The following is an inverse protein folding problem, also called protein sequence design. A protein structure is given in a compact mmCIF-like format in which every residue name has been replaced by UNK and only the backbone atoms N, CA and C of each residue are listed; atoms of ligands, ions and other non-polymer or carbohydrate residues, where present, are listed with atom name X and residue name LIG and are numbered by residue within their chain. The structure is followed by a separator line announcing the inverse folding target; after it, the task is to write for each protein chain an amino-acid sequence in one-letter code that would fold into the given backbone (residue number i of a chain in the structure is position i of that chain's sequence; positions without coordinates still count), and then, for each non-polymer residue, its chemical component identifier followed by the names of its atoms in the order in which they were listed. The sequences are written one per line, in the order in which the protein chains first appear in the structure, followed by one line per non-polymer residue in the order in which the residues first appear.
data_IF_883911630110
#
_entry.id   IF_883911630110
#
_cell.length_a   1.000
_cell.length_b   1.000
_cell.length_c   1.000
_cell.angle_alpha   90.00
_cell.angle_beta   90.00
_cell.angle_gamma   90.00
#
_symmetry.space_group_name_H-M   'P 1'
#
loop_
_entity.id
_entity.type
_entity.pdbx_description
1 polymer ?
#
# COMPACT_ATOMS: atom_id res chain seq x y z
N UNK A 1 -46.83 18.59 -0.70
CA UNK A 1 -45.81 18.42 -0.06
C UNK A 1 -44.80 17.13 -0.96
N UNK A 2 -44.03 18.14 -2.02
CA UNK A 2 -43.44 17.44 -2.93
C UNK A 2 -41.92 16.58 -2.42
N UNK A 3 -42.17 15.21 -2.00
CA UNK A 3 -40.74 14.61 -1.66
C UNK A 3 -40.24 13.97 -2.53
N UNK A 4 -40.74 13.70 -3.69
CA UNK A 4 -39.96 13.23 -5.39
C UNK A 4 -38.63 13.76 -5.34
N UNK A 5 -38.21 14.40 -5.25
CA UNK A 5 -37.08 15.19 -6.14
C UNK A 5 -35.89 15.09 -4.73
N UNK A 6 -36.33 14.83 -3.93
CA UNK A 6 -35.68 14.60 -2.48
C UNK A 6 -35.24 13.20 -2.05
N UNK A 7 -35.77 12.02 -2.63
CA UNK A 7 -35.33 10.81 -2.93
C UNK A 7 -35.06 10.28 -4.04
N UNK A 8 -34.92 11.26 -5.21
CA UNK A 8 -33.97 10.74 -6.24
C UNK A 8 -32.69 10.92 -5.75
N UNK A 9 -32.57 12.40 -5.23
CA UNK A 9 -31.12 12.74 -4.97
C UNK A 9 -30.36 12.18 -4.06
N UNK A 10 -31.16 11.26 -2.66
CA UNK A 10 -30.04 10.51 -1.77
C UNK A 10 -29.89 9.46 -2.48
N UNK A 11 -30.81 8.79 -3.44
CA UNK A 11 -30.41 7.16 -4.37
C UNK A 11 -28.87 7.47 -5.17
N UNK A 12 -28.75 9.02 -6.03
CA UNK A 12 -27.77 9.20 -7.02
C UNK A 12 -26.56 9.69 -5.67
N UNK A 13 -26.73 10.12 -4.90
CA UNK A 13 -25.57 10.17 -3.55
C UNK A 13 -24.89 8.91 -3.16
N UNK A 14 -25.91 8.08 -2.91
CA UNK A 14 -25.42 6.95 -2.51
C UNK A 14 -25.00 5.90 -3.66
N UNK A 15 -24.85 6.20 -4.37
CA UNK A 15 -24.57 5.06 -5.67
C UNK A 15 -23.01 5.46 -6.05
N UNK A 16 -22.98 6.88 -5.84
CA UNK A 16 -21.05 7.65 -5.87
C UNK A 16 -20.05 6.95 -4.98
N UNK A 17 -20.48 5.86 -3.74
CA UNK A 17 -19.66 6.27 -3.01
C UNK A 17 -18.84 4.21 -3.07
N UNK A 18 -19.71 3.74 -4.20
CA UNK A 18 -19.19 2.54 -4.47
C UNK A 18 -18.21 2.12 -5.77
N UNK A 19 -17.91 3.65 -6.20
CA UNK A 19 -17.47 3.64 -7.74
C UNK A 19 -15.93 3.92 -7.09
N UNK A 20 -15.24 4.22 -6.32
CA UNK A 20 -14.33 4.83 -6.03
C UNK A 20 -13.33 3.32 -5.80
N UNK A 21 -11.99 3.60 -6.41
CA UNK A 21 -10.79 2.62 -6.55
C UNK A 21 -10.46 2.34 -4.67
N UNK A 22 -10.21 0.92 -4.67
CA UNK A 22 -10.04 0.68 -3.43
C UNK A 22 -8.76 0.86 -2.96
N UNK A 23 -8.68 1.45 -1.96
CA UNK A 23 -7.36 2.06 -1.04
C UNK A 23 -6.30 1.74 -1.87
N UNK A 24 -5.76 0.16 -1.52
CA UNK A 24 -4.77 -0.56 -2.35
C UNK A 24 -4.23 0.05 -3.27
N UNK A 25 -5.03 0.01 -3.80
CA UNK A 25 -4.61 0.42 -6.03
C UNK A 25 -4.22 2.07 -6.14
N UNK A 26 -4.35 3.03 -4.44
CA UNK A 26 -3.61 4.12 -4.77
C UNK A 26 -2.40 3.83 -4.84
N UNK A 27 -1.56 5.24 -5.55
CA UNK A 27 -0.28 5.21 -5.46
C UNK A 27 0.29 5.40 -4.00
N UNK A 28 0.87 4.75 -3.02
CA UNK A 28 1.16 5.42 -1.71
C UNK A 28 2.56 6.10 -1.85
N UNK A 29 2.78 7.27 -0.99
CA UNK A 29 3.58 8.45 -0.49
C UNK A 29 5.19 7.74 -0.63
N UNK A 30 5.18 6.38 0.30
CA UNK A 30 6.52 5.82 0.30
C UNK A 30 6.39 4.88 -0.74
N UNK A 31 6.03 4.56 -1.79
CA UNK A 31 6.47 4.03 -2.86
C UNK A 31 7.38 5.08 -3.92
N UNK A 32 7.33 6.06 -3.73
CA UNK A 32 8.38 6.81 -4.40
C UNK A 32 9.76 7.95 -3.42
N UNK A 33 9.21 6.80 -2.19
CA UNK A 33 10.65 7.25 -1.17
C UNK A 33 11.72 6.58 -1.51
N UNK A 34 12.82 7.74 -1.64
CA UNK A 34 14.03 7.61 -2.11
C UNK A 34 14.92 7.21 -1.18
N UNK A 35 15.95 6.11 -1.26
CA UNK A 35 16.95 5.54 -0.83
C UNK A 35 17.73 6.35 -0.14
N UNK A 36 18.29 6.53 1.39
CA UNK A 36 19.45 7.15 1.96
C UNK A 36 20.81 6.36 1.82
N UNK A 37 21.84 6.56 0.78
CA UNK A 37 22.55 5.89 1.06
C UNK A 37 23.21 5.89 2.62
N UNK A 38 23.93 4.99 2.98
CA UNK A 38 24.90 4.63 4.51
C UNK A 38 25.46 5.72 4.69
N UNK A 39 25.71 6.00 5.90
CA UNK A 39 26.17 7.13 6.34
C UNK A 39 27.96 6.28 6.51
N UNK A 40 28.56 7.55 6.21
CA UNK A 40 30.04 6.94 5.68
C UNK A 40 30.81 7.82 7.16
N UNK A 41 31.50 7.08 7.93
CA UNK A 41 32.64 7.92 9.24
C UNK A 41 33.41 8.24 8.46
N UNK A 42 33.77 9.75 9.36
CA UNK A 42 34.99 10.32 8.85
C UNK A 42 36.56 9.85 9.07
N UNK A 43 37.20 10.07 8.32
CA UNK A 43 38.66 9.58 8.52
C UNK A 43 39.35 9.61 10.31
N UNK A 44 39.62 8.21 11.06
CA UNK A 44 40.05 8.41 12.33
C UNK A 44 38.53 8.48 13.17
N UNK A 45 37.76 8.03 13.03
CA UNK A 45 36.34 8.07 13.46
C UNK A 45 36.08 6.52 13.58
N UNK A 46 35.60 5.79 14.85
CA UNK A 46 35.01 4.63 15.08
C UNK A 46 33.40 4.85 15.22
N UNK A 47 32.26 4.22 14.41
CA UNK A 47 31.28 4.77 14.87
C UNK A 47 30.60 2.93 14.50
N UNK A 48 29.99 2.90 15.68
CA UNK A 48 29.09 1.96 16.62
C UNK A 48 28.28 0.97 15.06
N UNK A 49 28.15 -0.07 15.14
CA UNK A 49 27.30 -1.26 14.09
C UNK A 49 25.99 -0.36 14.31
N UNK A 50 25.29 -0.64 13.32
CA UNK A 50 23.89 -0.81 13.09
C UNK A 50 23.09 -1.80 14.39
N UNK A 51 22.09 -0.95 14.57
CA UNK A 51 21.30 -2.01 15.73
C UNK A 51 20.66 -2.86 15.19
N UNK A 52 20.89 -4.60 15.35
CA UNK A 52 20.20 -5.25 14.54
C UNK A 52 18.66 -5.60 14.61
N UNK A 53 17.98 -4.94 15.77
CA UNK A 53 16.69 -4.73 15.89
C UNK A 53 15.96 -3.56 15.47
N UNK A 54 17.13 -2.55 14.34
CA UNK A 54 16.07 -1.99 13.85
C UNK A 54 16.58 -1.95 12.37
N UNK A 55 17.04 -2.83 12.25
CA UNK A 55 17.75 -3.58 10.77
C UNK A 55 16.29 -3.90 9.77
N UNK A 56 16.42 -3.75 8.76
CA UNK A 56 14.89 -3.67 8.08
C UNK A 56 15.36 -5.23 7.18
N UNK A 57 14.22 -6.19 7.16
CA UNK A 57 15.01 -7.40 6.54
C UNK A 57 15.19 -7.74 5.53
N UNK A 58 16.40 -8.16 4.82
CA UNK A 58 15.76 -8.76 3.67
C UNK A 58 15.25 -9.34 3.03
N UNK A 59 14.00 -9.05 2.14
CA UNK A 59 12.92 -9.89 1.49
C UNK A 59 12.78 -9.84 0.13
N UNK A 60 12.24 -10.60 -0.64
CA UNK A 60 12.40 -10.53 -1.58
C UNK A 60 11.10 -9.55 -2.78
N UNK A 61 12.17 -9.18 -3.23
CA UNK A 61 11.79 -8.11 -4.47
C UNK A 61 10.27 -8.12 -4.93
N UNK A 62 10.09 -9.15 -5.56
CA UNK A 62 8.75 -9.71 -6.49
C UNK A 62 7.85 -9.84 -5.77
N UNK A 63 7.70 -9.55 -4.22
CA UNK A 63 6.40 -9.58 -3.77
C UNK A 63 5.21 -8.57 -3.45
N UNK A 64 4.50 -8.55 -3.65
CA UNK A 64 3.08 -8.08 -3.98
C UNK A 64 3.03 -6.84 -2.77
N UNK A 65 3.83 -5.94 -2.81
CA UNK A 65 3.63 -4.71 -1.45
C UNK A 65 2.07 -4.78 -0.99
N UNK A 66 1.13 -4.48 -2.07
CA UNK A 66 -0.37 -4.53 -1.59
C UNK A 66 -1.72 -5.16 -1.70
N UNK A 67 -1.30 -5.94 -3.04
CA UNK A 67 -2.05 -6.87 -3.70
C UNK A 67 -1.64 -7.97 -4.92
N UNK A 68 -2.67 -9.17 -4.53
CA UNK A 68 -2.26 -10.18 -5.53
C UNK A 68 -3.08 -9.73 -6.95
N UNK A 69 -2.20 -10.72 -8.03
CA UNK A 69 -2.33 -10.93 -9.23
C UNK A 69 -3.84 -12.04 -9.23
N UNK A 70 -5.00 -11.57 -9.39
CA UNK A 70 -6.24 -12.74 -9.85
C UNK A 70 -6.86 -12.75 -10.85
N UNK A 71 -6.46 -13.60 -11.35
CA UNK A 71 -7.32 -13.61 -12.73
C UNK A 71 -9.20 -13.63 -12.74
N UNK A 72 -9.82 -14.69 -11.17
CA UNK A 72 -10.85 -13.99 -11.48
C UNK A 72 -11.05 -12.61 -10.24
N UNK A 73 -10.19 -11.58 -10.52
CA UNK A 73 -10.83 -10.52 -9.86
C UNK A 73 -11.70 -9.70 -10.98
N UNK A 74 -12.91 -9.33 -10.55
CA UNK A 74 -13.99 -8.89 -11.55
C UNK A 74 -13.71 -7.07 -11.66
N UNK A 75 -12.45 -6.54 -10.94
CA UNK A 75 -12.52 -5.10 -11.59
C UNK A 75 -11.03 -5.21 -12.98
N UNK A 76 -11.04 -4.22 -12.94
CA UNK A 76 -10.11 -3.56 -14.43
C UNK A 76 -8.79 -4.03 -14.24
N UNK A 77 -8.43 -3.99 -12.75
CA UNK A 77 -6.73 -4.00 -12.70
C UNK A 77 -6.50 -5.26 -12.70
N UNK A 78 -7.07 -6.47 -12.27
CA UNK A 78 -6.93 -7.71 -12.60
C UNK A 78 -6.47 -8.38 -10.82
N UNK A 79 -6.73 -7.43 -9.95
CA UNK A 79 -5.89 -7.64 -8.90
C UNK A 79 -6.58 -7.37 -7.30
N UNK A 80 -5.94 -7.54 -6.39
CA UNK A 80 -7.36 -7.58 -5.02
C UNK A 80 -6.05 -7.11 -4.03
N UNK A 81 -6.78 -6.66 -3.25
CA UNK A 81 -6.08 -5.88 -1.80
C UNK A 81 -5.61 -7.18 -0.96
N UNK A 82 -4.78 -7.42 -0.29
CA UNK A 82 -4.44 -8.01 0.37
C UNK A 82 -5.38 -7.71 1.95
N UNK A 83 -6.12 -8.32 2.07
CA UNK A 83 -6.76 -8.48 3.84
C UNK A 83 -6.01 -8.74 4.66
N UNK A 84 -4.93 -9.29 4.51
CA UNK A 84 -4.29 -10.17 5.03
C UNK A 84 -2.44 -9.78 4.65
N UNK A 85 -1.74 -9.71 5.56
CA UNK A 85 -0.34 -8.74 4.84
C UNK A 85 0.73 -9.81 4.61
N UNK A 86 1.51 -10.18 3.84
CA UNK A 86 2.10 -11.26 3.64
C UNK A 86 2.92 -11.83 4.35
N UNK A 87 3.09 -12.77 4.27
CA UNK A 87 3.86 -14.04 5.76
C UNK A 87 5.28 -13.67 5.33
N UNK A 88 5.88 -13.15 6.35
CA UNK A 88 7.37 -12.73 6.48
C UNK A 88 7.91 -13.96 6.81
N UNK A 89 8.68 -14.82 6.31
CA UNK A 89 9.38 -16.03 6.49
C UNK A 89 10.65 -15.45 7.04
N UNK A 90 11.03 -16.14 7.84
CA UNK A 90 12.22 -15.90 8.82
C UNK A 90 13.44 -16.53 8.00
N UNK A 91 13.72 -15.15 7.95
CA UNK A 91 15.32 -15.35 7.34
C UNK A 91 16.17 -16.32 7.96
#
# INVERSE_FOLDING_TARGET
MSYRPIFALVIVLLTAACAGKPVCLVEEPYQNASEFPPLKAPAGMQVPPPNPNLAIPEVREDGPVAYEEDEDARNEYGVRCLETPPKMDAA
#
